data_IF_687887876576
#
_entry.id   IF_687887876576
#
_cell.length_a   1.000
_cell.length_b   1.000
_cell.length_c   1.000
_cell.angle_alpha   90.00
_cell.angle_beta   90.00
_cell.angle_gamma   90.00
#
_symmetry.space_group_name_H-M   'P 1'
#
loop_
_entity.id
_entity.type
_entity.pdbx_description
1 polymer ?
#
# COMPACT_ATOMS: atom_id res chain seq x y z
N UNK A 1 27.43 6.21 8.06
CA UNK A 1 27.65 6.02 6.37
C UNK A 1 26.63 4.86 6.26
N UNK A 2 25.76 5.65 5.74
CA UNK A 2 24.19 4.76 5.70
C UNK A 2 23.38 5.14 4.23
N UNK A 3 24.11 6.00 3.22
CA UNK A 3 23.28 6.40 2.07
C UNK A 3 23.65 5.30 0.65
N UNK A 4 24.53 4.27 1.16
CA UNK A 4 24.86 3.87 0.11
C UNK A 4 24.43 1.85 -0.32
N UNK A 5 22.92 1.79 0.59
CA UNK A 5 22.41 0.30 -0.29
C UNK A 5 21.24 0.77 -0.90
N UNK A 6 20.37 1.75 -1.10
CA UNK A 6 19.36 2.04 -1.38
C UNK A 6 19.60 2.41 -3.07
N UNK A 7 21.10 3.08 -3.13
CA UNK A 7 21.48 2.72 -4.74
C UNK A 7 22.05 1.61 -5.79
N UNK A 8 22.50 0.51 -4.77
CA UNK A 8 22.63 -0.41 -4.88
C UNK A 8 21.77 -1.15 -6.06
N UNK A 9 20.73 -1.10 -5.51
CA UNK A 9 19.66 -2.30 -6.28
C UNK A 9 19.03 -1.34 -7.40
N UNK A 10 19.04 -0.71 -7.74
CA UNK A 10 18.88 0.26 -8.90
C UNK A 10 19.46 0.20 -10.21
N UNK A 11 20.86 -0.26 -9.56
CA UNK A 11 21.58 -0.59 -10.88
C UNK A 11 21.88 -2.06 -11.21
N UNK A 12 21.23 -3.28 -10.61
CA UNK A 12 21.08 -4.19 -11.46
C UNK A 12 19.82 -3.96 -12.61
N UNK A 13 20.82 -4.59 -14.03
CA UNK A 13 20.25 -4.86 -15.50
C UNK A 13 18.95 -5.29 -15.44
N UNK A 14 18.55 -6.32 -14.45
CA UNK A 14 17.20 -6.95 -13.93
C UNK A 14 16.28 -6.48 -14.13
N UNK A 15 16.34 -5.34 -12.98
CA UNK A 15 15.23 -4.52 -12.68
C UNK A 15 15.05 -3.21 -13.49
N UNK A 16 16.55 -2.85 -14.14
CA UNK A 16 15.88 -1.73 -15.22
C UNK A 16 15.39 -2.42 -16.52
N UNK A 17 15.55 -3.50 -16.91
CA UNK A 17 14.78 -4.07 -17.59
C UNK A 17 13.47 -4.19 -17.71
N UNK A 18 13.04 -4.55 -16.25
CA UNK A 18 11.55 -4.86 -15.94
C UNK A 18 10.58 -3.53 -15.86
N UNK A 19 11.28 -2.27 -15.35
CA UNK A 19 10.92 -1.07 -15.37
C UNK A 19 10.93 -0.51 -16.82
N UNK A 20 11.79 -0.79 -17.56
CA UNK A 20 12.13 -0.36 -19.20
C UNK A 20 10.72 -1.24 -19.97
N UNK A 21 10.33 -2.24 -19.66
CA UNK A 21 9.44 -3.06 -19.99
C UNK A 21 7.87 -2.61 -19.53
N UNK A 22 8.01 -2.09 -18.64
CA UNK A 22 6.93 -1.53 -17.70
C UNK A 22 6.45 -0.12 -18.14
N UNK A 23 7.39 0.60 -18.83
CA UNK A 23 7.10 1.71 -19.44
C UNK A 23 6.83 1.93 -20.42
N UNK A 24 7.11 1.10 -21.30
CA UNK A 24 6.89 0.56 -22.66
C UNK A 24 5.41 0.13 -22.68
N UNK A 25 4.90 -0.85 -22.09
CA UNK A 25 3.12 -1.15 -21.98
C UNK A 25 2.93 0.01 -21.82
N UNK A 26 3.15 0.72 -20.30
CA UNK A 26 2.59 2.45 -19.87
C UNK A 26 2.38 3.06 -21.17
N UNK A 27 3.14 3.51 -22.22
CA UNK A 27 3.16 4.18 -23.67
C UNK A 27 2.29 3.07 -24.51
N UNK A 28 2.34 2.20 -24.53
CA UNK A 28 1.64 1.30 -25.40
C UNK A 28 -0.27 1.09 -24.62
N UNK A 29 0.02 1.22 -23.41
CA UNK A 29 -1.92 1.39 -22.84
C UNK A 29 -2.29 3.10 -22.88
N UNK A 30 -1.09 4.15 -22.75
CA UNK A 30 -1.52 5.49 -22.82
C UNK A 30 -1.94 6.10 -24.94
N UNK A 31 -1.36 5.41 -25.58
CA UNK A 31 -2.01 5.64 -26.97
C UNK A 31 -3.27 4.88 -26.87
N UNK A 32 -3.64 3.20 -26.76
CA UNK A 32 -4.56 2.59 -26.82
C UNK A 32 -5.41 3.45 -26.26
N UNK A 33 -5.72 4.40 -25.28
CA UNK A 33 -6.42 5.36 -23.99
C UNK A 33 -6.79 5.91 -25.30
N UNK A 34 -5.57 6.65 -25.83
CA UNK A 34 -6.10 8.63 -26.23
C UNK A 34 -6.71 7.70 -27.78
N UNK A 35 -6.44 6.84 -28.02
CA UNK A 35 -7.11 6.00 -29.55
C UNK A 35 -8.35 5.43 -29.13
N UNK A 36 -8.43 4.69 -28.54
CA UNK A 36 -10.18 4.57 -27.97
C UNK A 36 -10.76 5.82 -27.58
N UNK A 37 -10.21 7.35 -26.67
CA UNK A 37 -11.23 8.17 -26.45
C UNK A 37 -11.25 9.24 -27.96
N UNK A 38 -10.10 9.20 -29.03
CA UNK A 38 -11.08 9.56 -30.50
C UNK A 38 -12.02 8.77 -31.01
N UNK A 39 -11.99 7.32 -31.14
CA UNK A 39 -12.47 6.61 -31.25
C UNK A 39 -14.39 7.13 -31.04
N UNK A 40 -14.07 7.00 -29.56
CA UNK A 40 -15.96 7.50 -28.92
C UNK A 40 -16.03 8.93 -29.00
N UNK A 41 -15.56 9.75 -29.93
CA UNK A 41 -15.79 11.18 -29.82
C UNK A 41 -16.30 11.61 -31.31
N UNK A 42 -15.26 10.18 -32.03
CA UNK A 42 -15.91 10.15 -33.83
C UNK A 42 -17.61 9.28 -34.10
N UNK A 43 -17.98 9.18 -32.42
CA UNK A 43 -18.82 7.56 -32.50
C UNK A 43 -19.27 6.33 -32.75
N UNK A 44 -17.79 6.18 -32.88
CA UNK A 44 -17.51 4.73 -33.30
C UNK A 44 -16.94 3.94 -31.69
N UNK A 45 -18.45 3.87 -31.13
CA UNK A 45 -18.57 3.20 -29.60
C UNK A 45 -17.88 1.63 -29.39
N UNK A 46 -17.89 1.16 -30.90
CA UNK A 46 -17.58 -0.39 -31.09
C UNK A 46 -15.92 -0.64 -30.73
N UNK A 47 -15.17 0.74 -31.76
CA UNK A 47 -13.88 0.28 -31.55
C UNK A 47 -12.95 1.12 -30.76
N UNK A 48 -14.13 2.18 -30.00
CA UNK A 48 -13.72 2.84 -28.47
C UNK A 48 -13.58 1.72 -27.40
N UNK A 49 -14.14 0.68 -27.69
CA UNK A 49 -14.55 -0.36 -26.53
C UNK A 49 -13.67 -1.44 -26.69
N UNK A 50 -13.11 -1.50 -28.29
CA UNK A 50 -12.12 -2.80 -28.18
C UNK A 50 -10.50 -2.25 -28.13
N UNK A 51 -10.33 -0.79 -28.48
CA UNK A 51 -9.31 -0.12 -27.88
C UNK A 51 -9.03 0.00 -25.94
N UNK A 52 -10.23 0.59 -26.06
CA UNK A 52 -10.11 0.74 -24.06
C UNK A 52 -9.64 -0.67 -23.51
N UNK A 53 -10.32 -2.18 -23.52
CA UNK A 53 -10.17 -3.30 -23.70
C UNK A 53 -8.74 -3.72 -23.47
N UNK A 54 -7.91 -3.20 -24.59
CA UNK A 54 -6.53 -3.52 -24.90
C UNK A 54 -5.79 -2.31 -24.55
N UNK A 55 -6.27 -1.25 -24.03
CA UNK A 55 -5.39 -0.58 -23.02
C UNK A 55 -5.53 -0.84 -21.37
N UNK A 56 -6.75 -1.77 -20.89
CA UNK A 56 -6.57 -1.71 -20.17
C UNK A 56 -5.91 -3.45 -20.08
N UNK A 57 -5.36 -4.15 -20.97
CA UNK A 57 -4.75 -5.26 -21.08
C UNK A 57 -3.31 -4.81 -20.86
N UNK A 58 -2.96 -3.59 -21.73
CA UNK A 58 -1.51 -3.34 -21.35
C UNK A 58 -1.33 -2.63 -19.83
N UNK A 59 -2.51 -1.98 -19.18
CA UNK A 59 -2.26 -1.86 -17.76
C UNK A 59 -1.82 -2.82 -17.01
N UNK A 60 -3.13 -3.73 -17.41
CA UNK A 60 -2.38 -4.87 -16.11
C UNK A 60 -0.94 -5.62 -16.63
N UNK A 61 -0.38 -5.84 -17.86
CA UNK A 61 0.76 -6.08 -17.83
C UNK A 61 2.09 -5.30 -17.22
N UNK A 62 1.67 -3.89 -17.53
CA UNK A 62 2.60 -3.19 -16.94
C UNK A 62 2.85 -3.00 -15.48
N UNK A 63 1.30 -3.46 -14.23
CA UNK A 63 1.00 -3.42 -13.31
C UNK A 63 1.81 -4.88 -12.75
N UNK A 64 1.84 -6.07 -13.65
CA UNK A 64 2.38 -7.45 -13.05
C UNK A 64 4.03 -7.34 -13.24
N UNK A 65 4.43 -6.46 -14.70
CA UNK A 65 6.13 -6.02 -14.65
C UNK A 65 6.63 -5.69 -13.39
N UNK A 66 5.78 -4.32 -12.96
CA UNK A 66 6.06 -3.22 -11.99
C UNK A 66 6.00 -4.20 -10.39
N UNK A 67 4.97 -4.52 -10.48
CA UNK A 67 4.78 -5.81 -9.38
C UNK A 67 6.20 -6.69 -8.91
N UNK A 68 6.76 -6.91 -10.11
CA UNK A 68 7.75 -8.34 -10.62
C UNK A 68 9.48 -7.28 -10.11
N UNK A 69 9.10 -6.50 -10.62
CA UNK A 69 10.31 -5.33 -10.36
C UNK A 69 10.37 -4.96 -8.89
N UNK A 70 9.24 -4.69 -8.13
CA UNK A 70 8.73 -4.51 -6.96
C UNK A 70 9.04 -5.39 -5.76
N UNK A 71 9.33 -6.64 -6.38
CA UNK A 71 8.98 -7.89 -5.61
C UNK A 71 10.71 -8.47 -5.56
N UNK A 72 11.39 -8.04 -6.61
CA UNK A 72 12.68 -8.05 -7.23
C UNK A 72 13.46 -7.30 -5.89
N UNK A 73 12.94 -6.08 -5.86
CA UNK A 73 14.07 -5.12 -5.04
C UNK A 73 13.71 -5.54 -3.50
N UNK A 74 12.46 -5.99 -3.16
CA UNK A 74 12.38 -5.99 -1.89
C UNK A 74 12.91 -7.25 -1.23
N UNK A 75 12.45 -8.31 -2.20
CA UNK A 75 13.62 -9.90 -1.76
C UNK A 75 14.90 -9.43 -1.26
N UNK A 76 15.40 -8.59 -2.05
CA UNK A 76 16.68 -7.91 -1.23
C UNK A 76 17.60 -7.06 -0.48
N UNK A 77 16.12 -6.48 0.24
CA UNK A 77 16.36 -5.27 0.94
C UNK A 77 15.21 -5.64 2.35
N UNK A 78 14.58 -6.60 2.41
CA UNK A 78 13.53 -6.89 3.49
C UNK A 78 14.28 -7.55 4.99
N UNK A 79 15.64 -7.37 5.35
CA UNK A 79 16.57 -7.88 6.23
C UNK A 79 16.54 -7.56 7.24
N UNK A 80 15.03 -6.69 7.97
CA UNK A 80 14.75 -6.65 8.81
C UNK A 80 13.49 -7.15 9.62
N UNK A 81 12.54 -8.27 10.67
CA UNK A 81 11.61 -7.55 10.67
C UNK A 81 10.68 -6.73 11.26
N UNK A 82 9.42 -6.32 10.35
CA UNK A 82 8.65 -5.65 11.23
C UNK A 82 8.77 -4.21 10.50
N UNK A 83 9.67 -3.79 9.43
CA UNK A 83 10.36 -2.91 8.80
C UNK A 83 9.66 -3.25 6.99
N UNK A 84 8.77 -2.20 6.42
CA UNK A 84 8.76 -2.44 5.07
C UNK A 84 8.96 -1.36 4.36
N UNK A 85 9.85 -1.14 3.21
CA UNK A 85 10.26 -0.59 2.54
C UNK A 85 9.33 -0.32 1.21
N UNK A 86 8.71 0.52 1.02
CA UNK A 86 7.98 1.59 0.09
C UNK A 86 8.06 2.24 -0.96
N UNK A 87 10.03 2.77 -0.26
CA UNK A 87 10.32 4.11 -1.60
C UNK A 87 10.36 3.59 -2.41
N UNK A 88 10.10 4.50 -3.80
CA UNK A 88 10.09 4.05 -4.90
C UNK A 88 9.48 3.36 -6.03
N UNK A 89 8.19 2.72 -4.78
CA UNK A 89 7.21 2.01 -5.12
C UNK A 89 6.03 3.14 -5.85
N UNK A 90 5.59 2.50 -7.25
CA UNK A 90 3.85 3.56 -7.64
C UNK A 90 3.14 3.33 -6.31
N UNK A 91 2.33 4.32 -6.07
CA UNK A 91 0.92 4.24 -5.51
C UNK A 91 0.46 2.89 -5.02
N UNK A 92 -0.25 2.76 -6.26
CA UNK A 92 -1.06 1.37 -6.30
C UNK A 92 -0.29 -0.08 -5.93
N UNK A 93 0.87 0.22 -6.03
CA UNK A 93 2.20 -1.25 -5.36
C UNK A 93 2.39 -1.09 -4.05
N UNK A 94 2.97 0.20 -3.25
CA UNK A 94 2.99 1.06 -2.07
C UNK A 94 1.44 0.09 -1.20
N UNK A 95 0.32 0.34 -2.03
CA UNK A 95 -1.27 0.16 -1.41
C UNK A 95 -1.22 -1.48 -0.96
N UNK A 96 -0.76 -1.92 -2.17
CA UNK A 96 -1.00 -3.65 -1.83
C UNK A 96 0.09 -3.48 -0.97
N UNK A 97 1.03 -3.91 -0.69
CA UNK A 97 2.27 -4.30 -0.15
C UNK A 97 2.14 -3.62 1.08
N UNK A 98 1.57 -2.72 1.74
CA UNK A 98 1.19 -2.47 2.88
C UNK A 98 0.18 -3.03 3.28
N UNK A 99 -0.82 -3.27 2.48
CA UNK A 99 -2.16 -4.66 2.99
C UNK A 99 -1.29 -6.00 3.26
N UNK A 100 -0.65 -6.23 2.82
CA UNK A 100 -0.22 -7.97 2.46
C UNK A 100 0.96 -7.74 3.81
N UNK A 101 1.90 -6.66 4.19
CA UNK A 101 2.70 -6.89 5.29
C UNK A 101 1.68 -6.49 6.50
N UNK A 102 0.92 -5.74 6.63
CA UNK A 102 -0.49 -5.70 7.55
C UNK A 102 -0.85 -7.07 8.43
N UNK A 103 -0.94 -7.50 7.36
CA UNK A 103 -2.19 -9.17 7.39
C UNK A 103 -1.12 -9.97 7.90
N UNK A 104 0.31 -9.73 7.23
CA UNK A 104 1.24 -11.24 7.54
C UNK A 104 1.84 -10.01 9.68
N UNK A 105 1.76 -9.05 9.54
CA UNK A 105 1.95 -8.60 10.66
C UNK A 105 0.83 -9.25 12.05
N UNK A 106 -0.04 -8.75 11.13
CA UNK A 106 -1.22 -9.42 12.54
C UNK A 106 -1.21 -11.34 12.50
N UNK A 107 -0.36 -11.37 11.41
CA UNK A 107 -0.64 -12.90 11.81
C UNK A 107 0.12 -13.54 12.63
N UNK A 108 1.61 -12.58 12.32
CA UNK A 108 2.54 -12.86 13.38
C UNK A 108 2.74 -12.54 15.18
N UNK A 109 1.57 -11.74 15.00
CA UNK A 109 1.33 -10.98 16.25
C UNK A 109 1.84 -9.64 16.78
N UNK A 110 2.22 -9.56 15.62
CA UNK A 110 3.18 -7.64 15.59
C UNK A 110 2.31 -6.80 16.18
N UNK A 111 3.21 -6.07 17.11
CA UNK A 111 2.38 -4.72 17.88
C UNK A 111 2.24 -3.19 16.90
N UNK A 112 3.87 -3.84 16.11
CA UNK A 112 3.80 -2.20 15.57
C UNK A 112 4.47 -2.63 14.06
N UNK A 113 4.26 -1.61 12.86
CA UNK A 113 5.13 -2.10 11.31
C UNK A 113 5.63 -0.54 11.02
N UNK A 114 6.76 -0.45 10.30
CA UNK A 114 7.11 0.61 9.79
C UNK A 114 7.45 0.92 8.95
N UNK A 115 6.54 1.53 8.26
CA UNK A 115 6.50 1.77 6.55
C UNK A 115 7.77 2.70 5.98
N UNK A 116 8.61 2.48 5.18
CA UNK A 116 9.05 3.61 5.03
C UNK A 116 9.08 4.25 3.36
N UNK A 117 8.07 5.03 3.51
CA UNK A 117 7.44 5.42 2.58
C UNK A 117 8.41 6.79 1.63
N UNK A 118 9.33 7.20 1.83
CA UNK A 118 10.52 8.20 1.25
C UNK A 118 10.17 9.56 1.84
N UNK A 119 10.86 10.71 1.91
CA UNK A 119 11.00 11.88 1.83
C UNK A 119 9.84 12.72 1.45
N UNK A 120 9.72 12.34 -0.14
CA UNK A 120 9.27 12.77 -0.98
C UNK A 120 9.96 13.46 -2.28
N UNK A 121 11.16 14.07 -1.40
CA UNK A 121 12.36 14.70 -2.45
C UNK A 121 12.50 14.41 -3.71
N UNK A 122 12.02 13.47 -4.74
CA UNK A 122 12.22 12.71 -5.56
C UNK A 122 10.95 12.49 -6.38
N UNK A 123 9.94 13.12 -6.24
CA UNK A 123 9.12 13.05 -7.18
C UNK A 123 8.67 14.19 -7.78
N UNK A 124 8.62 14.12 -9.20
CA UNK A 124 8.54 15.28 -10.15
C UNK A 124 6.97 16.12 -9.30
N UNK A 125 7.34 17.21 -9.04
CA UNK A 125 6.42 18.10 -8.80
C UNK A 125 5.97 18.32 -7.02
N UNK A 126 6.79 17.79 -6.22
CA UNK A 126 6.43 17.72 -4.66
C UNK A 126 5.40 17.23 -3.72
N UNK A 127 4.68 16.36 -4.80
CA UNK A 127 3.50 15.91 -3.83
C UNK A 127 3.80 14.13 -4.27
N UNK A 128 4.36 13.80 -2.47
CA UNK A 128 4.43 12.69 -2.58
C UNK A 128 3.00 11.75 -2.26
N UNK A 129 2.27 11.67 -3.52
CA UNK A 129 1.24 10.25 -3.65
C UNK A 129 1.06 9.46 -3.13
N UNK A 130 2.27 8.57 -2.57
CA UNK A 130 1.70 7.37 -1.65
C UNK A 130 1.87 7.71 -0.79
N UNK A 131 2.13 8.87 0.31
CA UNK A 131 1.60 9.34 1.71
C UNK A 131 -0.19 9.16 2.12
N UNK A 132 -1.19 10.04 0.96
CA UNK A 132 -2.23 10.18 1.35
C UNK A 132 -3.24 8.66 1.18
N UNK A 133 -2.52 8.16 0.07
CA UNK A 133 -2.91 6.64 -0.27
C UNK A 133 -2.44 5.89 0.68
N UNK A 134 -1.36 5.82 1.41
CA UNK A 134 -1.13 4.97 2.86
C UNK A 134 -2.04 5.85 3.64
N UNK A 135 -2.33 7.16 4.12
CA UNK A 135 -3.44 7.18 5.39
C UNK A 135 -4.31 6.80 4.89
N UNK A 136 -5.04 6.92 3.45
CA UNK A 136 -6.52 6.19 3.43
C UNK A 136 -6.37 4.91 3.76
N UNK A 137 -5.65 4.41 3.66
CA UNK A 137 -5.33 2.70 3.67
C UNK A 137 -5.50 2.33 5.27
N UNK A 138 -4.82 3.21 5.91
CA UNK A 138 -4.57 3.20 7.39
C UNK A 138 -6.20 3.47 7.82
N UNK A 139 -6.75 4.50 7.73
CA UNK A 139 -8.10 4.71 8.16
C UNK A 139 -9.09 3.17 7.96
N UNK A 140 -9.13 3.08 6.76
CA UNK A 140 -9.71 2.10 5.96
C UNK A 140 -9.75 0.65 6.52
N UNK A 141 -8.55 0.66 7.12
CA UNK A 141 -7.82 -0.81 8.13
C UNK A 141 -8.28 -0.39 9.64
N UNK A 142 -8.75 0.52 10.21
CA UNK A 142 -8.78 1.40 11.59
C UNK A 142 -8.04 1.16 12.18
N UNK A 143 -6.41 1.33 11.82
CA UNK A 143 -5.17 1.10 12.31
C UNK A 143 -4.41 2.63 12.48
N UNK A 144 -3.79 2.85 13.51
CA UNK A 144 -3.17 4.11 14.36
C UNK A 144 -2.32 4.67 13.12
N UNK A 145 -1.90 5.25 12.57
CA UNK A 145 -0.34 5.21 11.65
C UNK A 145 0.04 6.98 12.27
N UNK A 146 1.61 6.52 12.95
CA UNK A 146 2.23 8.12 13.17
C UNK A 146 3.43 8.32 12.60
N UNK A 147 3.65 9.49 11.89
CA UNK A 147 4.81 9.61 11.66
C UNK A 147 6.02 9.98 12.54
N UNK A 148 7.28 9.33 12.27
CA UNK A 148 7.89 9.56 12.78
C UNK A 148 8.85 10.58 12.93
N UNK A 149 8.87 11.35 14.24
CA UNK A 149 8.83 13.17 14.67
C UNK A 149 10.94 13.61 14.06
N UNK A 150 11.54 12.38 13.55
CA UNK A 150 12.86 12.61 13.51
C UNK A 150 13.06 11.95 12.36
N UNK A 151 12.12 11.27 11.28
CA UNK A 151 12.21 10.99 9.81
C UNK A 151 11.05 10.76 9.32
N UNK A 152 10.89 12.17 8.62
CA UNK A 152 8.90 12.20 7.83
C UNK A 152 8.89 11.34 6.93
N UNK A 153 10.08 10.60 6.34
CA UNK A 153 9.78 9.24 5.21
C UNK A 153 9.40 8.37 5.97
N UNK A 154 9.60 7.67 7.16
CA UNK A 154 8.74 6.63 7.81
C UNK A 154 7.34 6.69 8.60
N UNK A 155 6.90 5.68 8.42
CA UNK A 155 5.29 5.94 9.20
C UNK A 155 5.21 4.45 9.95
N UNK A 156 5.12 5.35 11.10
CA UNK A 156 5.01 3.86 12.38
C UNK A 156 3.58 3.29 12.21
N UNK A 157 2.77 2.22 12.12
CA UNK A 157 1.50 2.00 12.02
C UNK A 157 1.39 1.07 13.12
N UNK A 158 1.26 1.46 14.19
CA UNK A 158 0.33 -0.08 15.21
C UNK A 158 -0.34 -0.42 14.87
N UNK A 159 -0.55 -1.66 15.29
CA UNK A 159 -1.43 -2.67 14.91
C UNK A 159 -2.28 -3.27 16.02
N UNK A 160 -1.69 -3.13 17.13
CA UNK A 160 -2.16 -3.32 18.49
C UNK A 160 -2.87 -1.95 19.01
N UNK A 161 -3.99 -1.80 18.46
CA UNK A 161 -4.97 -1.28 19.49
C UNK A 161 -6.15 -2.48 19.85
N UNK A 162 -5.59 -3.02 20.96
CA UNK A 162 -6.29 -3.60 21.61
C UNK A 162 -8.27 -3.13 21.35
N UNK A 163 -8.38 -4.07 20.76
CA UNK A 163 -9.91 -4.16 20.20
C UNK A 163 -11.21 -4.76 21.61
N UNK A 164 -10.17 -3.87 22.64
CA UNK A 164 -11.11 -4.92 24.07
C UNK A 164 -10.92 -4.02 25.04
N UNK A 165 -11.61 -2.87 24.99
CA UNK A 165 -12.29 -2.12 25.63
C UNK A 165 -13.85 -1.90 25.35
N UNK A 166 -15.18 -2.89 25.66
CA UNK A 166 -16.18 -2.50 26.18
C UNK A 166 -16.95 -1.41 26.01
N UNK A 167 -17.54 -1.53 24.71
CA UNK A 167 -19.10 -0.89 23.89
C UNK A 167 -20.32 -1.55 25.40
N UNK A 168 -20.04 -1.39 26.61
CA UNK A 168 -20.90 -1.97 27.42
C UNK A 168 -22.02 -0.69 27.00
N UNK A 169 -22.85 -1.47 26.09
CA UNK A 169 -24.16 -0.75 25.77
C UNK A 169 -25.15 0.21 27.14
N UNK A 170 -25.24 1.25 27.19
CA UNK A 170 -26.02 1.90 28.66
C UNK A 170 -27.01 0.42 28.76
N UNK A 171 -27.30 -0.50 28.01
CA UNK A 171 -28.64 -1.10 28.76
C UNK A 171 -27.97 -2.39 29.67
N UNK A 172 -26.74 -2.71 29.82
CA UNK A 172 -25.83 -3.25 30.59
C UNK A 172 -25.52 -3.03 32.25
N UNK A 173 -25.66 -1.42 32.23
CA UNK A 173 -25.36 -0.82 33.65
C UNK A 173 -26.70 -1.27 34.32
N UNK A 174 -27.95 -0.80 33.61
CA UNK A 174 -29.32 -1.08 33.93
C UNK A 174 -29.31 -2.37 34.50
N UNK A 175 -28.67 -3.92 34.22
CA UNK A 175 -28.98 -5.00 34.38
C UNK A 175 -28.21 -5.01 35.73
N UNK A 176 -27.07 -4.66 36.76
CA UNK A 176 -26.37 -5.09 37.54
C UNK A 176 -26.82 -4.21 39.04
N UNK A 177 -28.25 -3.50 39.17
CA UNK A 177 -28.54 -2.94 39.95
C UNK A 177 -30.16 -3.66 40.47
N UNK A 178 -30.16 -4.55 39.93
CA UNK A 178 -31.62 -5.07 40.16
C UNK A 178 -31.33 -6.65 40.71
N UNK A 179 -30.61 -7.20 41.07
CA UNK A 179 -30.03 -8.74 41.49
C UNK A 179 -29.30 -8.90 42.65
N UNK A 180 -29.38 -8.92 44.00
CA UNK A 180 -28.89 -9.43 44.55
C UNK A 180 -28.52 -10.75 44.37
N UNK A 181 -27.85 -11.37 43.63
CA UNK A 181 -27.41 -12.52 44.98
C UNK A 181 -25.87 -13.30 44.15
N UNK A 182 -25.16 -13.89 45.50
CA UNK A 182 -23.87 -13.97 45.56
C UNK A 182 -23.20 -15.25 44.32
N UNK A 183 -21.75 -14.96 43.94
CA UNK A 183 -20.97 -15.40 43.88
C UNK A 183 -21.07 -16.21 42.69
N UNK A 184 -19.67 -15.82 41.77
CA UNK A 184 -19.32 -16.90 40.53
C UNK A 184 -17.63 -16.38 40.58
N UNK A 185 -16.99 -17.83 41.18
CA UNK A 185 -16.14 -17.96 40.79
C UNK A 185 -15.95 -18.70 39.16
N UNK A 186 -14.35 -17.65 38.66
CA UNK A 186 -13.76 -17.54 37.05
C UNK A 186 -12.50 -19.34 37.91
N UNK A 187 -12.63 -19.96 36.70
CA UNK A 187 -11.44 -21.03 36.53
C UNK A 187 -11.65 -20.63 34.53
#
# INVERSE_FOLDING_TARGET
>A
KEQNQHQINQGDDHYTSLRARANEEGNSMARAFEESHQAYSRGDGALAKQLSNQGKDHQRRMEQLNKEASDWIFAGQNRKPGEVDLHGLYVKEAVARTDQALQSAKARGDTQLNLIVGKGLHSKGGIAKVKPAIEELMQRHRVNAVLDPNNAGVLIVQINSNMGEHSVGPDEISRCLERNDESCIIM
#
